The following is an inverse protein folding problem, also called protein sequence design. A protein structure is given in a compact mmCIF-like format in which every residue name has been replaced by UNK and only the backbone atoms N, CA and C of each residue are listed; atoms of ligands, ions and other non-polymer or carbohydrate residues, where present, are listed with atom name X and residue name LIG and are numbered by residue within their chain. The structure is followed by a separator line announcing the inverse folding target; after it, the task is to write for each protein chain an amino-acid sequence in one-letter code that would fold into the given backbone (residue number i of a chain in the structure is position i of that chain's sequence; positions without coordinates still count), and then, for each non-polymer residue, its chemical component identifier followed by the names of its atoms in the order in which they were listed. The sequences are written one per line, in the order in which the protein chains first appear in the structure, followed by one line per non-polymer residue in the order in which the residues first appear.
data_IF_949974741043
#
_entry.id   IF_949974741043
#
_cell.length_a   1.000
_cell.length_b   1.000
_cell.length_c   1.000
_cell.angle_alpha   90.00
_cell.angle_beta   90.00
_cell.angle_gamma   90.00
#
_symmetry.space_group_name_H-M   'P 1'
#
loop_
_entity.id
_entity.type
_entity.pdbx_description
1 polymer ?
#
# COMPACT_ATOMS: atom_id res chain seq x y z
N UNK A 1 0.98 22.42 -4.01
CA UNK A 1 0.10 21.63 -3.19
C UNK A 1 1.11 20.86 -2.23
N UNK A 2 1.19 20.60 -1.62
CA UNK A 2 2.54 19.94 -0.45
C UNK A 2 2.36 20.20 0.61
N UNK A 3 1.38 19.59 1.60
CA UNK A 3 1.69 19.87 2.81
C UNK A 3 1.63 18.54 4.29
N UNK A 4 1.85 17.62 3.32
CA UNK A 4 1.74 16.22 4.28
C UNK A 4 3.18 16.26 4.78
N UNK A 5 3.48 15.99 6.09
CA UNK A 5 4.35 16.12 6.92
C UNK A 5 5.08 14.55 6.59
N UNK A 6 6.41 13.54 6.12
CA UNK A 6 6.26 12.46 6.21
C UNK A 6 6.57 11.94 7.66
N UNK A 7 6.33 11.17 8.76
CA UNK A 7 6.35 10.89 9.81
C UNK A 7 7.56 9.63 10.62
N UNK A 8 7.27 8.58 9.20
CA UNK A 8 8.09 7.58 9.36
C UNK A 8 8.49 6.86 8.01
N UNK A 9 9.59 6.29 7.68
CA UNK A 9 10.26 5.79 6.10
C UNK A 9 10.86 4.35 7.45
N UNK A 10 10.13 3.44 6.43
CA UNK A 10 10.97 2.04 6.44
C UNK A 10 11.78 2.07 5.24
N UNK A 11 13.04 1.11 5.57
CA UNK A 11 13.73 1.07 3.96
C UNK A 11 13.89 -0.41 4.05
N UNK A 12 14.16 -0.91 2.56
CA UNK A 12 13.99 -2.04 2.10
C UNK A 12 15.26 -2.29 1.40
N UNK A 13 16.50 -2.66 1.10
CA UNK A 13 17.98 -2.47 0.52
C UNK A 13 18.04 -3.46 -0.66
N UNK A 14 16.92 -4.48 -0.77
CA UNK A 14 17.26 -5.58 -1.76
C UNK A 14 15.71 -5.93 -2.48
N UNK A 15 15.48 -5.07 -3.39
CA UNK A 15 13.63 -5.59 -3.79
C UNK A 15 13.84 -5.64 -5.28
N UNK A 16 13.14 -6.52 -5.93
CA UNK A 16 12.94 -6.50 -7.45
C UNK A 16 11.71 -6.50 -8.09
N UNK A 17 11.45 -5.99 -9.10
CA UNK A 17 10.15 -6.00 -9.51
C UNK A 17 10.51 -5.92 -10.77
N UNK A 18 9.29 -7.07 -11.39
CA UNK A 18 8.76 -7.90 -12.29
C UNK A 18 7.10 -7.67 -13.33
N UNK A 19 7.09 -7.68 -14.62
CA UNK A 19 5.99 -7.20 -15.07
C UNK A 19 4.97 -8.74 -14.81
N UNK A 20 3.87 -8.59 -14.61
CA UNK A 20 2.74 -9.02 -14.46
C UNK A 20 1.71 -9.08 -15.85
N UNK A 21 1.77 -10.43 -16.31
CA UNK A 21 1.09 -11.03 -17.42
C UNK A 21 -0.43 -10.65 -16.97
N UNK A 22 -1.14 -10.01 -18.13
CA UNK A 22 -2.65 -10.26 -17.93
C UNK A 22 -2.87 -11.58 -18.23
N UNK A 23 -3.99 -12.17 -17.21
CA UNK A 23 -4.43 -13.41 -17.33
C UNK A 23 -5.44 -13.70 -18.91
N UNK A 24 -5.72 -12.74 -19.44
CA UNK A 24 -6.24 -12.88 -20.55
C UNK A 24 -5.36 -12.92 -21.98
N UNK A 25 -3.97 -13.09 -22.61
CA UNK A 25 -3.16 -12.96 -23.39
C UNK A 25 -2.93 -14.42 -23.53
N UNK A 26 -3.70 -15.33 -23.99
CA UNK A 26 -3.24 -16.52 -24.00
C UNK A 26 -2.56 -17.08 -24.99
N UNK A 27 -2.64 -15.92 -26.17
CA UNK A 27 -1.94 -16.34 -27.28
C UNK A 27 -0.35 -16.27 -27.52
N UNK A 28 0.25 -15.82 -26.46
CA UNK A 28 1.72 -15.65 -26.68
C UNK A 28 2.65 -15.87 -25.42
N UNK A 29 3.54 -16.41 -25.15
CA UNK A 29 4.15 -16.98 -24.46
C UNK A 29 5.05 -15.22 -24.17
N UNK A 30 4.46 -14.42 -23.10
CA UNK A 30 5.31 -13.42 -22.50
C UNK A 30 6.45 -13.65 -21.45
N UNK A 31 7.58 -14.14 -21.59
CA UNK A 31 8.69 -13.81 -20.12
C UNK A 31 8.61 -12.98 -19.29
N UNK A 32 8.89 -13.26 -18.04
CA UNK A 32 8.69 -12.61 -16.74
C UNK A 32 10.41 -11.89 -17.03
N UNK A 33 9.89 -10.69 -16.81
CA UNK A 33 10.93 -10.09 -17.03
C UNK A 33 11.39 -9.00 -15.88
N UNK A 34 12.58 -8.70 -15.22
CA UNK A 34 12.97 -8.26 -14.47
C UNK A 34 13.20 -6.62 -14.88
N UNK A 35 12.27 -5.60 -14.25
CA UNK A 35 12.11 -4.23 -14.64
C UNK A 35 12.90 -3.67 -13.85
N UNK A 36 13.23 -3.70 -12.67
CA UNK A 36 13.88 -2.87 -11.39
C UNK A 36 14.75 -3.72 -10.67
N UNK A 37 15.63 -3.45 -10.11
CA UNK A 37 16.30 -3.75 -9.05
C UNK A 37 16.94 -2.61 -8.04
N UNK A 38 16.68 -2.65 -6.83
CA UNK A 38 16.87 -1.66 -6.17
C UNK A 38 16.48 -1.33 -4.83
N UNK A 39 16.45 -0.44 -4.48
CA UNK A 39 15.78 -0.25 -2.75
C UNK A 39 14.48 0.77 -2.72
N UNK A 40 13.82 0.20 -1.92
CA UNK A 40 12.40 0.60 -1.56
C UNK A 40 12.45 1.27 -0.35
N UNK A 41 11.35 2.53 0.14
CA UNK A 41 11.20 3.05 0.73
C UNK A 41 9.73 2.88 0.92
N UNK A 42 9.08 2.62 1.95
CA UNK A 42 7.51 2.64 2.66
C UNK A 42 7.26 3.94 3.60
N UNK A 43 6.81 5.26 3.23
CA UNK A 43 7.13 6.15 3.91
C UNK A 43 5.62 6.30 4.22
N UNK A 44 5.35 6.88 5.72
CA UNK A 44 3.88 7.03 6.37
C UNK A 44 4.31 8.49 6.28
N UNK A 45 2.92 9.13 5.90
CA UNK A 45 2.74 10.48 5.82
C UNK A 45 1.50 10.90 6.39
N UNK A 46 1.43 12.07 7.16
CA UNK A 46 0.68 12.62 8.23
C UNK A 46 0.16 13.75 7.33
N UNK A 47 -1.32 13.17 7.10
CA UNK A 47 -2.19 14.76 6.68
C UNK A 47 -2.09 15.52 7.80
N UNK A 48 -1.68 16.89 7.85
CA UNK A 48 -1.84 17.78 9.12
C UNK A 48 -3.94 18.66 9.07
N UNK A 49 -4.50 18.16 7.75
CA UNK A 49 -6.03 17.96 8.10
C UNK A 49 -7.30 17.57 8.92
N UNK A 50 -6.61 16.21 8.91
CA UNK A 50 -7.30 15.03 9.26
C UNK A 50 -6.50 13.64 10.68
N UNK A 51 -4.62 14.41 10.68
CA UNK A 51 -3.98 13.91 11.38
C UNK A 51 -4.33 11.85 10.95
N UNK A 52 -4.93 11.82 10.01
CA UNK A 52 -4.57 10.05 9.29
C UNK A 52 -3.31 9.90 8.70
N UNK A 53 -3.05 8.76 9.29
CA UNK A 53 -1.10 8.01 8.60
C UNK A 53 -2.05 7.63 6.86
N UNK A 54 -1.10 8.11 6.14
CA UNK A 54 -1.04 7.77 5.03
C UNK A 54 0.09 6.91 3.97
N UNK A 55 0.02 6.30 3.56
CA UNK A 55 1.22 5.30 2.85
C UNK A 55 1.89 5.63 1.82
N UNK A 56 3.04 5.35 1.31
CA UNK A 56 3.61 5.50 0.18
C UNK A 56 4.68 4.70 -0.09
N UNK A 57 4.35 3.87 -1.32
CA UNK A 57 5.66 3.08 -1.66
C UNK A 57 6.60 3.62 -2.44
N UNK A 58 8.05 3.51 -2.41
CA UNK A 58 8.36 4.44 -3.47
C UNK A 58 9.90 3.56 -3.82
N UNK A 59 10.20 3.30 -5.25
CA UNK A 59 11.45 2.45 -5.33
C UNK A 59 12.58 3.58 -6.26
N UNK A 60 13.51 3.14 -5.64
CA UNK A 60 14.48 4.14 -5.87
C UNK A 60 15.85 3.17 -6.36
N UNK A 61 16.58 3.38 -7.58
CA UNK A 61 17.52 2.53 -7.70
C UNK A 61 18.81 2.90 -6.84
N UNK A 62 19.74 1.42 -6.76
CA UNK A 62 20.78 1.22 -5.92
C UNK A 62 22.03 2.24 -6.85
N UNK A 63 22.23 3.24 -7.03
CA UNK A 63 22.88 4.76 -7.37
C UNK A 63 24.17 4.78 -6.41
N UNK A 64 25.19 4.76 -6.18
CA UNK A 64 26.29 4.80 -5.48
C UNK A 64 26.77 6.96 -5.51
N UNK A 65 25.50 7.22 -6.55
CA UNK A 65 25.75 9.04 -6.77
C UNK A 65 25.19 9.88 -6.31
N UNK A 66 24.96 10.65 -5.59
CA UNK A 66 24.05 11.28 -4.76
C UNK A 66 22.71 11.91 -5.38
N UNK A 67 22.67 11.66 -6.43
CA UNK A 67 21.37 12.21 -7.83
C UNK A 67 20.18 10.85 -7.15
N UNK A 68 19.75 10.72 -6.56
CA UNK A 68 18.23 9.78 -5.93
C UNK A 68 17.71 9.54 -7.53
N UNK A 69 18.02 8.25 -8.00
CA UNK A 69 17.18 7.85 -9.21
C UNK A 69 16.34 7.06 -9.32
N UNK A 70 15.06 8.27 -8.65
CA UNK A 70 13.87 7.56 -8.87
C UNK A 70 13.20 6.80 -9.85
N UNK A 71 12.37 5.72 -9.16
CA UNK A 71 12.41 4.71 -10.67
C UNK A 71 10.75 4.61 -11.02
N UNK A 72 10.08 4.67 -9.73
CA UNK A 72 8.52 4.65 -9.61
C UNK A 72 7.92 4.70 -8.50
N UNK A 73 6.65 4.42 -8.04
CA UNK A 73 6.07 4.74 -6.77
C UNK A 73 4.12 4.54 -6.96
N UNK A 74 3.68 4.02 -5.94
CA UNK A 74 2.47 3.69 -5.80
C UNK A 74 1.66 4.88 -5.51
N UNK A 75 0.28 4.83 -5.82
CA UNK A 75 -0.74 5.87 -5.63
C UNK A 75 -0.55 6.36 -3.98
N UNK A 76 -0.76 7.30 -3.07
CA UNK A 76 -1.02 7.52 -2.01
C UNK A 76 -2.35 6.43 -1.40
N UNK A 77 -1.96 5.33 -0.55
CA UNK A 77 -2.77 4.44 0.33
C UNK A 77 -3.30 5.54 1.76
N UNK A 78 -5.08 5.44 1.45
CA UNK A 78 -5.62 6.29 2.71
C UNK A 78 -6.65 5.43 3.52
N UNK A 79 -6.43 4.67 2.85
CA UNK A 79 -7.77 3.75 3.74
C UNK A 79 -7.76 2.16 3.43
N UNK A 80 -8.38 1.32 3.80
CA UNK A 80 -8.68 -0.13 3.83
C UNK A 80 -8.61 -0.84 1.89
N UNK A 81 -9.99 0.20 1.59
CA UNK A 81 -10.36 0.14 -0.05
C UNK A 81 -8.75 0.41 -0.98
N UNK A 82 -7.78 1.50 -0.34
CA UNK A 82 -6.59 1.54 -1.34
C UNK A 82 -5.78 0.35 -0.98
N UNK A 83 -5.67 0.55 0.05
CA UNK A 83 -4.90 -0.61 0.78
C UNK A 83 -4.98 -2.36 0.10
N UNK A 84 -5.91 -2.76 -0.01
CA UNK A 84 -6.52 -4.09 -0.94
C UNK A 84 -6.17 -3.83 -2.06
N UNK A 85 -6.85 -2.69 -2.88
CA UNK A 85 -6.60 -2.71 -4.09
C UNK A 85 -4.70 -1.99 -4.67
N UNK A 86 -3.63 -1.64 -3.84
CA UNK A 86 -2.79 -1.35 -4.25
C UNK A 86 -2.04 -2.45 -4.24
N UNK A 87 -2.07 -3.29 -2.87
CA UNK A 87 -1.07 -4.61 -2.44
C UNK A 87 -1.83 -5.42 -1.96
N UNK A 88 -1.25 -6.75 -2.99
CA UNK A 88 -2.18 -7.97 -2.63
C UNK A 88 -0.69 -9.29 -3.08
N UNK A 89 -1.00 -9.83 -1.89
CA UNK A 89 -0.14 -11.14 -1.79
C UNK A 89 -0.71 -12.20 -2.09
N UNK A 90 0.86 -12.62 -3.02
CA UNK A 90 0.48 -14.15 -3.62
C UNK A 90 1.11 -15.13 -3.04
N UNK A 91 1.69 -16.21 -3.18
CA UNK A 91 1.92 -16.84 -2.88
C UNK A 91 3.21 -17.17 -2.57
N UNK A 92 4.05 -16.36 -3.82
CA UNK A 92 5.46 -16.11 -3.60
C UNK A 92 6.18 -14.55 -3.87
N UNK A 93 4.75 -13.74 -3.85
CA UNK A 93 5.23 -12.79 -4.40
C UNK A 93 4.38 -11.70 -3.86
N UNK A 94 4.19 -10.33 -4.26
CA UNK A 94 3.55 -9.29 -3.92
C UNK A 94 2.89 -8.24 -5.21
N UNK A 95 1.65 -8.81 -5.30
CA UNK A 95 1.62 -7.64 -7.05
C UNK A 95 0.99 -6.26 -6.17
N UNK A 96 2.28 -5.39 -6.95
CA UNK A 96 1.80 -3.79 -6.49
C UNK A 96 1.33 -2.78 -7.76
N UNK A 97 0.44 -2.30 -7.36
CA UNK A 97 -0.34 -1.23 -8.33
C UNK A 97 0.91 0.18 -8.46
N UNK A 98 1.42 0.32 -9.17
CA UNK A 98 2.09 1.62 -9.78
C UNK A 98 1.22 2.79 -10.34
N UNK A 99 1.98 3.55 -9.88
CA UNK A 99 1.06 5.00 -10.43
C UNK A 99 1.78 5.53 -11.10
N UNK A 100 0.89 5.86 -12.36
CA UNK A 100 1.36 5.91 -13.70
C UNK A 100 1.37 7.94 -13.93
N UNK A 101 2.24 8.45 -14.84
CA UNK A 101 2.22 9.70 -15.13
C UNK A 101 0.54 10.73 -15.24
N UNK A 102 0.27 9.49 -16.08
CA UNK A 102 -1.17 9.74 -16.95
C UNK A 102 -2.66 9.37 -16.12
N UNK A 103 -2.25 9.06 -14.41
CA UNK A 103 -3.27 8.54 -13.63
C UNK A 103 -3.97 7.12 -14.10
N UNK A 104 -3.02 6.15 -14.29
CA UNK A 104 -3.30 4.91 -15.03
C UNK A 104 -2.56 4.16 -13.81
N UNK A 105 -2.61 2.79 -13.34
CA UNK A 105 -1.97 2.35 -12.57
C UNK A 105 -1.72 0.65 -13.26
N UNK A 106 -0.51 0.50 -13.27
CA UNK A 106 0.11 -0.79 -13.68
C UNK A 106 0.34 -1.80 -12.63
N UNK A 107 -0.16 -3.00 -12.78
CA UNK A 107 0.17 -4.08 -12.02
C UNK A 107 1.81 -4.75 -12.23
N UNK A 108 2.52 -4.38 -10.95
CA UNK A 108 4.03 -4.91 -10.92
C UNK A 108 4.22 -6.44 -9.81
N UNK A 109 5.06 -7.32 -9.81
CA UNK A 109 5.01 -8.63 -8.95
C UNK A 109 6.57 -8.04 -8.51
N UNK A 110 6.49 -7.66 -7.20
CA UNK A 110 7.73 -7.48 -6.20
C UNK A 110 7.97 -8.73 -5.62
N UNK A 111 9.62 -8.80 -5.47
CA UNK A 111 10.07 -9.85 -5.15
C UNK A 111 11.18 -9.06 -3.71
N UNK A 112 11.18 -9.77 -2.66
CA UNK A 112 11.59 -9.31 -1.86
C UNK A 112 12.88 -10.29 -1.73
N UNK A 113 14.08 -10.06 -1.57
CA UNK A 113 15.21 -10.96 -1.79
C UNK A 113 15.49 -11.67 -0.22
N UNK A 114 15.70 -10.63 0.78
CA UNK A 114 15.90 -10.91 2.26
C UNK A 114 14.61 -11.47 2.80
N UNK A 115 14.59 -12.63 3.06
CA UNK A 115 13.76 -13.17 4.35
C UNK A 115 13.41 -12.17 5.34
N UNK A 116 14.43 -11.79 5.81
CA UNK A 116 14.46 -10.26 7.08
C UNK A 116 13.65 -9.71 6.75
N UNK A 117 13.96 -8.41 5.31
CA UNK A 117 13.53 -7.88 4.84
C UNK A 117 11.69 -8.55 4.60
N UNK A 118 11.34 -9.59 4.12
CA UNK A 118 10.06 -9.90 3.70
C UNK A 118 9.17 -9.98 4.64
N UNK A 119 9.85 -11.02 6.04
CA UNK A 119 9.11 -10.55 6.49
C UNK A 119 8.43 -9.36 7.39
N UNK A 120 9.54 -7.98 8.00
CA UNK A 120 9.97 -6.82 8.12
C UNK A 120 8.85 -6.14 7.43
N UNK A 121 8.73 -6.96 6.24
CA UNK A 121 7.65 -5.74 5.50
C UNK A 121 5.73 -6.74 5.43
N UNK A 122 5.83 -8.13 5.90
CA UNK A 122 4.56 -8.71 5.92
C UNK A 122 4.42 -8.18 7.54
N UNK A 123 5.18 -7.89 8.78
CA UNK A 123 4.92 -7.58 9.79
C UNK A 123 4.10 -5.86 9.44
N UNK A 124 5.19 -4.88 8.33
CA UNK A 124 4.41 -3.66 8.32
C UNK A 124 2.74 -3.68 7.52
N UNK A 125 2.74 -4.50 6.54
CA UNK A 125 1.59 -4.85 5.86
C UNK A 125 -0.04 -5.31 6.73
N UNK A 126 0.45 -5.84 7.76
CA UNK A 126 -0.30 -6.10 9.15
C UNK A 126 -0.69 -4.97 9.73
N UNK A 127 0.80 -4.25 10.07
CA UNK A 127 0.12 -3.40 11.15
C UNK A 127 -0.48 -2.15 10.12
N UNK A 128 -0.01 -1.74 9.21
CA UNK A 128 -0.91 -0.65 8.38
C UNK A 128 -2.72 -0.92 8.27
N UNK A 129 -2.70 -2.18 7.71
CA UNK A 129 -4.10 -2.99 7.74
C UNK A 129 -4.76 -2.88 8.98
N UNK A 130 -4.37 -3.41 10.12
CA UNK A 130 -4.90 -3.51 11.31
C UNK A 130 -5.40 -1.38 11.87
N UNK A 131 -4.44 -0.82 11.30
CA UNK A 131 -4.13 0.67 11.97
C UNK A 131 -5.65 1.01 10.69
N UNK A 132 -5.78 0.90 9.96
CA UNK A 132 -6.90 1.29 8.79
C UNK A 132 -8.13 0.91 9.59
N UNK A 133 -8.47 -0.96 9.23
CA UNK A 133 -9.30 -1.75 9.96
C UNK A 133 -9.95 -1.08 11.62
N UNK A 134 -8.92 -0.55 12.49
CA UNK A 134 -9.63 0.18 13.57
C UNK A 134 -10.16 1.75 13.37
N UNK A 135 -9.37 2.66 12.28
CA UNK A 135 -9.95 3.52 11.87
C UNK A 135 -11.14 3.93 11.19
N UNK A 136 -11.17 2.60 10.14
CA UNK A 136 -12.48 1.91 9.45
C UNK A 136 -14.18 2.08 10.68
N UNK A 137 -13.43 1.07 11.50
CA UNK A 137 -14.44 1.00 13.21
C UNK A 137 -15.08 2.09 13.69
N UNK A 138 -13.55 2.82 14.04
CA UNK A 138 -13.79 4.12 14.92
C UNK A 138 -14.95 4.90 14.07
N UNK A 139 -14.93 5.45 12.62
CA UNK A 139 -16.09 6.06 11.72
C UNK A 139 -16.94 5.83 11.27
N UNK A 140 -17.26 4.20 11.56
CA UNK A 140 -18.17 3.92 11.00
C UNK A 140 -19.26 3.48 12.45
N UNK A 141 -18.83 3.46 13.57
CA UNK A 141 -19.43 3.96 15.10
C UNK A 141 -20.15 4.71 15.22
N UNK A 142 -19.86 6.22 14.17
CA UNK A 142 -19.91 7.49 14.45
C UNK A 142 -21.39 7.77 13.69
N UNK A 143 -22.11 6.98 13.01
CA UNK A 143 -22.95 6.98 12.72
C UNK A 143 -24.34 6.08 13.09
N UNK A 144 -24.27 5.42 14.57
CA UNK A 144 -24.94 4.38 15.14
C UNK A 144 -25.62 5.33 16.65
N UNK A 145 -25.88 6.81 16.21
CA UNK A 145 -26.47 7.18 17.47
C UNK A 145 -27.52 8.17 17.06
N UNK A 146 -28.79 6.92 16.63
CA UNK A 146 -29.75 7.20 16.15
C UNK A 146 -31.31 6.36 16.50
N UNK A 147 -31.53 5.95 17.99
CA UNK A 147 -32.92 5.76 18.52
C UNK A 147 -32.50 5.36 19.55
N UNK A 148 -32.81 6.55 20.81
CA UNK A 148 -33.73 6.96 21.22
C UNK A 148 -34.90 5.89 22.24
N UNK A 149 -34.34 6.44 23.64
CA UNK A 149 -35.17 5.52 25.00
C UNK A 149 -36.90 5.44 24.41
N UNK A 150 -37.40 4.88 25.51
CA UNK A 150 -38.70 4.66 25.47
C UNK A 150 -39.50 3.46 24.36
N UNK A 151 -40.45 2.48 24.79
CA UNK A 151 -41.98 2.89 26.00
C UNK A 151 -41.81 1.28 26.76
N UNK A 152 -42.09 1.08 27.93
CA UNK A 152 -41.90 0.30 28.93
C UNK A 152 -43.63 -0.12 28.59
N UNK A 153 -44.26 -0.72 28.02
CA UNK A 153 -45.48 -0.99 28.43
C UNK A 153 -46.21 -2.66 27.86
N UNK A 154 -45.96 -3.60 28.22
CA UNK A 154 -47.73 -3.63 29.30
C UNK A 154 -48.28 -5.00 28.81
N UNK A 155 -48.49 -6.42 29.03
CA UNK A 155 -49.37 -6.95 28.73
C UNK A 155 -50.81 -6.99 28.39
N UNK A 156 -51.27 -7.73 27.26
CA UNK A 156 -52.33 -8.97 28.07
C UNK A 156 -51.87 -10.45 27.82
#
# INVERSE_FOLDING_TARGET
MDNDKVSRKQLFDTVMLYNVLPPSSSLTWEPQCRLFQGKMCVSELINKKDDMPWYQIKFDWDADDEEKSFFCQTGVIKCTKNFNATIEKREEWFKIMMECSNGKHIPLELRIRSPIEEQMFNDLLFRIREEYEMIDDMLGSSNDSGSEFGEFVGFP
#
